data_IF_489461869409
#
_entry.id   IF_489461869409
#
_cell.length_a   1.000
_cell.length_b   1.000
_cell.length_c   1.000
_cell.angle_alpha   90.00
_cell.angle_beta   90.00
_cell.angle_gamma   90.00
#
_symmetry.space_group_name_H-M   'P 1'
#
loop_
_entity.id
_entity.type
_entity.pdbx_description
1 polymer ?
#
# COMPACT_ATOMS: atom_id res chain seq x y z
N UNK A 1 5.09 17.76 -10.13
CA UNK A 1 5.50 16.65 -10.33
C UNK A 1 5.00 15.66 -10.14
N UNK A 2 4.37 14.20 -10.69
CA UNK A 2 4.18 13.08 -9.50
C UNK A 2 5.05 11.59 -9.23
N UNK A 3 4.79 11.41 -8.37
CA UNK A 3 5.64 10.42 -7.92
C UNK A 3 4.63 9.20 -7.64
N UNK A 4 5.18 7.80 -7.34
CA UNK A 4 4.81 6.81 -7.04
C UNK A 4 5.29 6.53 -6.16
N UNK A 5 4.24 6.09 -4.50
CA UNK A 5 4.90 5.51 -3.59
C UNK A 5 4.26 4.28 -3.48
N UNK A 6 5.30 3.52 -2.30
CA UNK A 6 4.95 2.22 -1.83
C UNK A 6 4.93 2.52 -0.31
N UNK A 7 4.37 1.23 0.57
CA UNK A 7 4.22 0.89 1.92
C UNK A 7 5.54 0.65 2.61
N UNK A 8 5.62 1.42 3.32
CA UNK A 8 7.50 1.19 4.53
C UNK A 8 6.49 1.66 5.81
N UNK A 9 7.14 0.40 6.61
CA UNK A 9 6.57 0.59 8.45
C UNK A 9 7.10 1.92 8.53
N UNK A 10 6.55 2.78 9.57
CA UNK A 10 6.64 4.01 10.56
C UNK A 10 6.90 3.45 12.07
N UNK A 11 7.95 4.26 12.76
CA UNK A 11 8.12 3.86 14.00
C UNK A 11 7.03 5.04 15.29
N UNK A 12 6.67 5.06 16.32
CA UNK A 12 5.78 5.93 16.87
C UNK A 12 7.07 6.83 17.71
N UNK A 13 8.40 6.17 17.78
CA UNK A 13 9.01 7.55 18.85
C UNK A 13 9.88 8.00 17.75
N UNK A 14 9.64 7.76 16.41
CA UNK A 14 10.25 8.48 15.20
C UNK A 14 9.89 9.87 15.22
N UNK A 15 10.90 11.01 15.79
CA UNK A 15 10.59 12.28 15.93
C UNK A 15 10.24 13.00 14.29
N UNK A 16 10.45 12.46 13.26
CA UNK A 16 10.10 13.20 12.42
C UNK A 16 8.41 12.70 11.66
N UNK A 17 7.77 12.30 12.46
CA UNK A 17 6.43 11.99 12.02
C UNK A 17 6.28 10.63 11.60
N UNK A 18 7.60 9.88 12.26
CA UNK A 18 7.40 8.59 12.54
C UNK A 18 7.73 7.71 11.30
N UNK A 19 8.59 8.36 10.14
CA UNK A 19 8.94 8.16 9.49
C UNK A 19 10.51 7.53 9.64
N UNK A 20 10.51 6.08 9.57
CA UNK A 20 11.47 5.50 9.11
C UNK A 20 11.35 4.22 7.99
N UNK A 21 12.32 5.56 6.63
CA UNK A 21 11.85 5.14 5.47
C UNK A 21 12.78 3.86 5.20
N UNK A 22 13.22 3.76 6.10
CA UNK A 22 15.00 2.52 6.02
C UNK A 22 14.80 1.26 6.56
N UNK A 23 13.61 1.29 6.98
CA UNK A 23 14.20 -0.23 8.18
C UNK A 23 13.14 -1.37 7.45
N UNK A 24 11.75 -1.43 7.29
CA UNK A 24 11.19 -2.43 6.83
C UNK A 24 10.12 -2.16 5.49
N UNK A 25 10.25 -3.25 4.99
CA UNK A 25 9.57 -3.29 3.95
C UNK A 25 7.68 -4.10 3.83
N UNK A 26 7.06 -3.56 4.08
CA UNK A 26 5.86 -3.99 4.79
C UNK A 26 4.64 -3.91 3.41
N UNK A 27 5.30 -3.86 2.33
CA UNK A 27 4.68 -3.34 1.04
C UNK A 27 3.66 -4.38 1.16
N UNK A 28 3.70 -6.00 0.71
CA UNK A 28 2.56 -6.82 0.84
C UNK A 28 1.83 -6.84 1.28
N UNK A 29 1.91 -6.46 3.10
CA UNK A 29 0.60 -5.97 3.79
C UNK A 29 0.14 -5.25 3.48
N UNK A 30 0.85 -3.64 3.54
CA UNK A 30 -0.11 -2.13 3.35
C UNK A 30 -0.52 -2.20 2.30
N UNK A 31 -0.65 -2.36 1.25
CA UNK A 31 -0.74 -2.45 0.02
C UNK A 31 -1.91 -3.64 -0.02
N UNK A 32 -2.67 -4.53 0.60
CA UNK A 32 -3.87 -5.43 0.72
C UNK A 32 -4.87 -4.14 1.58
N UNK A 33 -6.35 -5.11 1.13
CA UNK A 33 -7.38 -3.82 1.34
C UNK A 33 -7.54 -4.10 3.03
N UNK A 34 -6.66 -4.08 3.88
CA UNK A 34 -7.34 -4.56 5.27
C UNK A 34 -7.65 -3.02 5.67
N UNK A 35 -8.15 -3.27 7.05
CA UNK A 35 -8.42 -2.05 7.26
C UNK A 35 -7.46 -1.04 8.04
N UNK A 36 -7.92 0.51 7.45
CA UNK A 36 -7.11 1.60 7.38
C UNK A 36 -7.58 2.51 8.12
N UNK A 37 -6.36 3.10 9.41
CA UNK A 37 -7.11 4.18 9.91
C UNK A 37 -6.53 5.41 9.80
N UNK A 38 -6.56 6.48 10.06
CA UNK A 38 -5.65 7.56 10.83
C UNK A 38 -5.16 7.73 11.98
N UNK A 39 -4.28 8.71 12.61
CA UNK A 39 -4.04 8.57 13.65
C UNK A 39 -4.73 9.14 15.02
N UNK A 40 -5.66 9.88 14.83
CA UNK A 40 -7.65 9.38 15.60
C UNK A 40 -8.02 8.16 15.62
N UNK A 41 -7.41 6.97 14.92
CA UNK A 41 -8.05 5.69 15.27
C UNK A 41 -9.70 5.64 13.94
N UNK A 42 -9.54 6.32 13.30
CA UNK A 42 -11.01 6.78 12.30
C UNK A 42 -10.57 6.28 10.70
N UNK A 43 -11.24 5.43 9.76
CA UNK A 43 -11.00 5.10 8.60
C UNK A 43 -11.06 6.53 7.97
N UNK A 44 -10.17 6.63 6.51
CA UNK A 44 -10.32 7.83 5.96
C UNK A 44 -10.61 7.61 4.69
N UNK A 45 -10.78 6.28 4.01
CA UNK A 45 -10.54 5.86 2.39
C UNK A 45 -11.28 4.33 2.20
N UNK A 46 -11.65 4.08 0.95
CA UNK A 46 -11.86 2.98 0.83
C UNK A 46 -10.38 2.31 0.05
N UNK A 47 -10.28 1.47 0.89
CA UNK A 47 -8.66 0.58 0.79
C UNK A 47 -8.71 -0.40 0.11
N UNK A 48 -9.81 -0.43 -1.23
CA UNK A 48 -9.65 -0.91 -2.52
C UNK A 48 -8.77 -0.04 -3.34
N UNK A 49 -8.77 0.60 -2.87
CA UNK A 49 -7.98 1.32 -3.73
C UNK A 49 -6.55 0.86 -3.72
N UNK A 50 -5.91 1.77 -4.80
CA UNK A 50 -4.59 1.05 -5.25
C UNK A 50 -3.61 1.96 -3.93
N UNK A 51 -2.33 0.92 -3.77
CA UNK A 51 -1.45 1.57 -2.67
C UNK A 51 -1.13 2.83 -3.15
N UNK A 52 -0.59 3.34 -4.11
CA UNK A 52 -0.06 4.71 -4.36
C UNK A 52 -1.18 5.61 -4.36
N UNK A 53 -2.40 5.77 -4.77
CA UNK A 53 -3.44 6.36 -4.03
C UNK A 53 -3.65 6.57 -2.61
N UNK A 54 -3.89 5.53 -1.97
CA UNK A 54 -3.87 5.64 -0.31
C UNK A 54 -2.79 6.32 0.29
N UNK A 55 -1.42 5.76 -0.23
CA UNK A 55 -0.14 7.02 0.11
C UNK A 55 -0.34 8.38 -0.16
N UNK A 56 -1.32 8.64 -1.01
CA UNK A 56 -1.04 9.76 -1.57
C UNK A 56 -2.22 10.66 -0.46
N UNK A 57 -3.07 10.43 0.06
CA UNK A 57 -3.85 10.76 0.86
C UNK A 57 -3.94 10.60 2.11
N UNK A 58 -3.01 9.95 2.61
CA UNK A 58 -2.03 10.40 4.08
C UNK A 58 -1.70 11.07 3.89
N UNK A 59 -1.13 12.06 2.83
CA UNK A 59 -0.39 13.69 2.78
C UNK A 59 -1.88 14.52 3.74
N UNK A 60 -3.18 13.93 3.69
CA UNK A 60 -4.05 14.83 4.32
C UNK A 60 -4.36 14.25 5.87
N UNK A 61 -3.83 13.59 6.38
CA UNK A 61 -4.36 12.66 7.62
C UNK A 61 -2.88 12.81 8.39
N UNK A 62 -3.06 13.27 10.12
CA UNK A 62 -2.46 13.54 10.81
C UNK A 62 -1.18 13.35 11.05
N UNK A 63 0.25 13.52 11.14
CA UNK A 63 1.24 12.97 10.98
C UNK A 63 1.41 12.36 9.23
N UNK A 64 0.49 12.22 8.34
CA UNK A 64 1.25 11.98 6.86
C UNK A 64 0.90 10.09 7.04
N UNK A 65 0.67 9.65 7.80
CA UNK A 65 0.70 8.36 8.20
C UNK A 65 -0.43 7.60 8.34
N UNK A 66 -0.67 6.01 7.80
CA UNK A 66 -2.00 5.44 8.27
C UNK A 66 -1.62 4.32 9.61
N UNK A 67 -2.52 3.43 9.59
CA UNK A 67 -2.11 2.22 10.35
C UNK A 67 -2.97 1.02 9.74
N UNK A 68 -2.34 0.28 9.32
CA UNK A 68 -2.81 -1.21 8.72
C UNK A 68 -3.05 -2.02 9.55
N UNK A 69 -4.34 -2.22 9.63
CA UNK A 69 -4.68 -3.70 10.76
C UNK A 69 -5.30 -4.88 10.45
N UNK A 70 -5.20 -6.06 10.87
CA UNK A 70 -5.60 -7.00 10.79
C UNK A 70 -5.65 -8.33 11.80
N UNK A 71 -6.20 -9.30 11.42
CA UNK A 71 -6.47 -10.58 12.67
C UNK A 71 -5.70 -11.82 12.57
N UNK A 72 -5.59 -12.48 13.26
CA UNK A 72 -5.17 -14.06 12.87
C UNK A 72 -5.56 -15.03 11.76
N UNK A 73 -6.56 -14.56 10.67
CA UNK A 73 -7.28 -15.44 9.85
C UNK A 73 -6.93 -14.84 8.37
N UNK A 74 -5.91 -13.69 8.63
CA UNK A 74 -5.45 -12.68 7.53
C UNK A 74 -4.65 -13.77 6.40
N UNK A 75 -4.41 -14.83 6.40
CA UNK A 75 -4.20 -15.61 5.16
C UNK A 75 -5.34 -15.76 4.77
N UNK A 76 -6.36 -16.52 5.34
CA UNK A 76 -7.95 -17.00 4.38
C UNK A 76 -8.08 -15.49 3.82
N UNK A 77 -8.31 -14.30 4.39
CA UNK A 77 -9.31 -13.25 4.08
C UNK A 77 -8.18 -12.76 2.53
N UNK A 78 -6.87 -12.81 2.75
CA UNK A 78 -5.81 -12.56 1.37
C UNK A 78 -6.49 -13.25 0.18
N UNK A 79 -6.68 -14.41 0.24
CA UNK A 79 -6.93 -15.11 -1.01
C UNK A 79 -8.09 -14.78 -1.50
N UNK A 80 -8.76 -14.63 -0.41
CA UNK A 80 -10.46 -13.92 -1.04
C UNK A 80 -10.29 -12.57 -1.77
N UNK A 81 -9.26 -11.86 -1.69
CA UNK A 81 -8.90 -10.36 -2.04
C UNK A 81 -9.00 -10.29 -3.42
N UNK A 82 -8.91 -11.11 -4.24
CA UNK A 82 -8.84 -11.04 -5.88
C UNK A 82 -8.09 -10.40 -5.92
N UNK A 83 -6.68 -9.96 -5.68
CA UNK A 83 -5.74 -8.61 -5.71
C UNK A 83 -4.89 -8.94 -6.91
N UNK A 84 -4.99 -7.85 -8.07
CA UNK A 84 -4.31 -7.49 -9.20
C UNK A 84 -3.14 -6.66 -8.78
N UNK A 85 -1.98 -6.55 -9.94
CA UNK A 85 -1.23 -5.93 -9.30
C UNK A 85 0.20 -6.52 -8.75
N UNK A 86 1.03 -5.15 -8.42
CA UNK A 86 2.32 -6.12 -7.90
C UNK A 86 2.55 -6.43 -6.27
N UNK A 87 0.95 -6.29 -5.24
CA UNK A 87 1.21 -7.27 -4.36
C UNK A 87 0.44 -8.43 -4.66
N UNK A 88 0.48 -8.90 -5.26
CA UNK A 88 -0.84 -10.50 -5.12
C UNK A 88 0.57 -11.45 -4.85
N UNK A 89 -0.12 -12.21 -3.71
CA UNK A 89 0.55 -13.56 -3.01
C UNK A 89 -0.24 -14.30 -3.21
N UNK A 90 -1.32 -14.84 -3.83
CA UNK A 90 -1.81 -16.19 -4.40
C UNK A 90 -1.72 -16.12 -6.47
N UNK A 91 -1.40 -17.52 -6.53
CA UNK A 91 -1.58 -17.87 -8.08
C UNK A 91 -2.53 -17.05 -8.78
N UNK A 92 -2.74 -16.77 -9.87
CA UNK A 92 -3.96 -15.92 -10.94
C UNK A 92 -4.73 -17.54 -11.51
N UNK A 93 -6.12 -17.11 -11.62
CA UNK A 93 -6.60 -18.02 -11.94
C UNK A 93 -6.50 -18.56 -13.43
N UNK A 94 -5.50 -18.55 -14.30
CA UNK A 94 -4.90 -19.19 -15.53
C UNK A 94 -3.58 -19.93 -14.77
N UNK A 95 -3.13 -19.78 -13.46
CA UNK A 95 -2.04 -20.98 -12.91
C UNK A 95 -0.97 -19.77 -13.30
N UNK A 96 -0.86 -19.11 -13.57
CA UNK A 96 0.40 -17.81 -13.39
C UNK A 96 0.71 -17.59 -12.08
N UNK A 97 1.82 -17.53 -11.35
CA UNK A 97 2.38 -17.62 -10.45
C UNK A 97 2.15 -16.53 -9.46
N UNK A 98 2.04 -16.00 -8.31
CA UNK A 98 1.85 -14.63 -7.55
C UNK A 98 3.76 -14.18 -8.00
N UNK A 99 3.56 -12.30 -7.80
CA UNK A 99 4.30 -12.07 -7.64
C UNK A 99 5.26 -12.29 -6.46
N UNK A 100 4.95 -12.92 -5.04
CA UNK A 100 5.50 -13.12 -4.00
C UNK A 100 4.47 -14.24 -3.37
N UNK A 101 5.21 -15.10 -3.15
CA UNK A 101 4.40 -16.59 -2.58
C UNK A 101 3.89 -16.54 -1.06
N UNK A 102 2.52 -16.17 -0.66
CA UNK A 102 2.21 -16.23 0.44
C UNK A 102 3.17 -16.64 1.94
N UNK A 103 3.67 -17.61 1.60
CA UNK A 103 5.40 -18.36 3.33
C UNK A 103 5.85 -17.32 2.22
N UNK A 104 6.33 -17.07 1.69
CA UNK A 104 7.88 -15.45 1.85
C UNK A 104 6.99 -14.14 2.73
N UNK A 105 5.63 -13.88 2.47
CA UNK A 105 5.16 -12.43 2.97
C UNK A 105 5.10 -13.24 4.41
N UNK A 106 4.70 -14.33 4.74
CA UNK A 106 4.96 -14.53 5.85
C UNK A 106 5.99 -14.64 7.01
N UNK A 107 7.10 -15.36 6.41
CA UNK A 107 8.68 -15.40 6.91
C UNK A 107 9.00 -13.52 7.05
N UNK A 108 8.66 -13.44 6.25
CA UNK A 108 8.91 -11.28 6.38
C UNK A 108 8.07 -10.36 7.01
N UNK A 109 6.82 -11.35 7.62
CA UNK A 109 6.06 -10.75 8.38
C UNK A 109 6.20 -10.99 10.03
N UNK A 110 6.91 -12.23 9.82
CA UNK A 110 7.64 -12.67 11.31
C UNK A 110 8.68 -12.02 11.91
N UNK A 111 9.55 -11.84 10.56
CA UNK A 111 10.73 -11.27 10.84
C UNK A 111 10.45 -9.22 10.93
N UNK A 112 9.48 -8.91 10.38
CA UNK A 112 8.74 -7.59 10.85
C UNK A 112 8.54 -7.13 12.66
N UNK A 113 7.61 -8.76 12.74
CA UNK A 113 7.34 -8.46 14.05
C UNK A 113 8.07 -8.35 15.17
N UNK A 114 9.27 -9.60 14.84
CA UNK A 114 10.44 -9.35 15.75
C UNK A 114 11.46 -8.08 15.79
N UNK A 115 11.19 -7.49 14.42
CA UNK A 115 12.02 -6.21 14.98
C UNK A 115 10.94 -4.84 15.57
N UNK A 116 9.90 -5.17 15.92
CA UNK A 116 8.67 -3.87 16.39
C UNK A 116 8.09 -3.48 15.58
N UNK A 117 8.25 -3.85 14.20
CA UNK A 117 7.64 -2.85 12.60
C UNK A 117 6.30 -3.15 12.52
N UNK A 118 5.90 -4.54 12.87
CA UNK A 118 4.80 -5.05 12.90
C UNK A 118 4.43 -4.86 14.88
N UNK A 119 2.91 -4.20 15.28
CA UNK A 119 2.64 -5.13 16.65
C UNK A 119 1.83 -5.98 16.39
N UNK A 120 2.05 -6.94 18.11
CA UNK A 120 1.25 -7.81 18.26
C UNK A 120 0.16 -7.76 19.21
N UNK A 121 -0.90 -7.76 19.39
CA UNK A 121 -1.66 -8.46 20.63
C UNK A 121 -3.37 -8.82 20.72
N UNK A 122 -3.78 -9.47 22.04
CA UNK A 122 -4.68 -10.09 22.30
C UNK A 122 -6.22 -9.14 22.20
N UNK A 123 -5.93 -8.15 22.15
CA UNK A 123 -6.90 -7.13 22.43
C UNK A 123 -6.75 -6.20 21.56
N UNK A 124 -8.39 -5.33 21.21
CA UNK A 124 -7.94 -4.35 20.62
C UNK A 124 -7.25 -3.00 21.37
N UNK A 125 -7.81 -2.70 22.03
CA UNK A 125 -6.68 -1.44 23.64
C UNK A 125 -5.31 -1.99 23.52
N UNK A 126 -5.24 -2.89 23.42
CA UNK A 126 -3.40 -2.67 23.75
C UNK A 126 -2.92 -2.51 22.36
N UNK A 127 -3.34 -3.09 21.28
CA UNK A 127 -3.25 -2.69 20.19
C UNK A 127 -2.80 -1.60 19.53
N UNK A 128 -4.09 -0.72 20.36
CA UNK A 128 -3.96 0.70 20.36
C UNK A 128 -2.89 1.31 21.17
N UNK A 129 -2.68 0.80 22.03
CA UNK A 129 -1.47 1.59 23.00
C UNK A 129 -0.40 0.78 22.29
N UNK A 130 0.07 -0.01 21.60
CA UNK A 130 1.13 -0.54 21.16
C UNK A 130 1.67 0.14 19.97
N UNK A 131 -0.07 0.91 19.54
CA UNK A 131 0.47 1.74 17.67
C UNK A 131 0.61 3.25 18.04
N UNK A 132 0.00 3.77 19.45
CA UNK A 132 0.03 5.03 19.70
C UNK A 132 -1.53 5.65 19.08
N UNK A 133 -2.31 4.71 19.60
CA UNK A 133 -3.93 5.15 18.95
C UNK A 133 -4.64 5.28 19.73
N UNK A 134 -5.91 6.32 19.59
CA UNK A 134 -7.01 6.40 20.86
C UNK A 134 -7.37 5.00 20.74
N UNK A 135 -7.92 4.46 21.94
CA UNK A 135 -8.38 3.00 22.05
C UNK A 135 -9.69 2.80 21.42
N UNK A 136 -10.35 3.90 22.21
CA UNK A 136 -11.66 3.77 22.50
C UNK A 136 -12.62 4.52 20.89
N UNK A 137 -11.84 4.85 20.39
CA UNK A 137 -12.00 5.71 18.59
C UNK A 137 -11.53 4.45 17.68
N UNK A 138 -10.27 3.71 18.12
CA UNK A 138 -10.17 2.15 16.99
C UNK A 138 -11.07 0.99 17.65
N UNK A 139 -11.10 0.54 18.93
CA UNK A 139 -12.52 0.19 18.61
C UNK A 139 -13.46 -0.06 18.32
N UNK A 140 -14.12 1.03 18.37
CA UNK A 140 -15.53 1.85 17.63
C UNK A 140 -15.63 1.81 16.23
N UNK A 141 -14.00 2.18 15.28
CA UNK A 141 -14.00 1.47 14.23
C UNK A 141 -13.92 0.35 13.93
N UNK A 142 -13.11 -0.89 14.39
CA UNK A 142 -12.98 -1.88 14.45
C UNK A 142 -14.79 -2.64 13.94
N UNK A 143 -15.32 -2.26 15.54
CA UNK A 143 -16.80 -2.20 15.51
C UNK A 143 -17.46 -2.55 14.47
N UNK A 144 -17.40 -1.23 13.79
CA UNK A 144 -18.02 -1.14 12.78
C UNK A 144 -17.69 -1.23 11.07
N UNK A 145 -16.45 -1.66 11.12
CA UNK A 145 -16.10 -2.12 10.27
C UNK A 145 -15.97 -3.72 9.95
N UNK A 146 -16.09 -4.79 11.39
CA UNK A 146 -16.93 -5.89 11.11
C UNK A 146 -18.20 -6.08 10.77
N UNK A 147 -18.99 -5.05 11.81
CA UNK A 147 -20.52 -4.76 10.73
C UNK A 147 -20.68 -4.82 9.47
N UNK A 148 -19.52 -3.71 8.36
CA UNK A 148 -19.90 -3.66 7.14
C UNK A 148 -19.52 -4.90 6.40
N UNK A 149 -18.23 -6.07 7.00
CA UNK A 149 -18.50 -7.41 6.89
C UNK A 149 -19.51 -8.35 6.57
N UNK A 150 -20.23 -8.17 8.08
CA UNK A 150 -21.29 -8.92 8.13
C UNK A 150 -22.13 -8.93 7.25
N UNK A 151 -22.48 -7.44 7.18
CA UNK A 151 -23.72 -7.22 5.98
C UNK A 151 -23.03 -6.91 4.63
N UNK A 152 -22.21 -7.35 4.29
CA UNK A 152 -21.26 -7.83 3.13
C UNK A 152 -21.33 -6.56 1.59
N UNK A 153 -21.46 -5.55 2.89
CA UNK A 153 -21.67 -3.78 2.47
C UNK A 153 -20.78 -3.13 3.17
N UNK A 154 -20.25 -2.25 2.67
CA UNK A 154 -19.24 -0.97 3.21
C UNK A 154 -20.25 0.32 2.74
N UNK A 155 -21.25 0.93 4.18
CA UNK A 155 -21.94 1.71 3.76
C UNK A 155 -21.22 3.35 4.24
N UNK A 156 -19.87 3.50 4.37
CA UNK A 156 -18.85 4.52 4.60
C UNK A 156 -18.52 4.90 3.83
N UNK A 157 -17.46 4.26 2.67
CA UNK A 157 -16.59 3.93 1.67
C UNK A 157 -16.69 3.67 0.48
N UNK A 158 -17.77 2.60 0.30
CA UNK A 158 -18.01 1.67 -0.69
C UNK A 158 -17.16 0.85 -1.39
N UNK A 159 -16.30 0.18 -0.28
CA UNK A 159 -15.63 -1.29 -0.54
C UNK A 159 -16.45 -2.20 -0.96
N UNK A 160 -15.82 -3.19 -1.69
CA UNK A 160 -16.35 -4.35 -2.57
C UNK A 160 -16.59 -4.90 -1.12
N UNK A 161 -17.63 -6.07 -1.32
CA UNK A 161 -17.61 -7.46 -0.53
C UNK A 161 -17.13 -8.07 -0.32
N UNK A 162 -15.83 -8.55 -1.89
CA UNK A 162 -14.89 -9.63 -1.55
C UNK A 162 -13.78 -9.16 -0.90
N UNK A 163 -13.85 -8.03 -0.96
CA UNK A 163 -12.34 -7.40 -0.36
C UNK A 163 -12.68 -6.73 1.24
N UNK A 164 -13.68 -7.00 1.87
CA UNK A 164 -13.92 -6.67 2.98
C UNK A 164 -13.51 -8.21 3.78
N UNK A 165 -12.66 -7.98 5.08
CA UNK A 165 -12.59 -8.28 5.87
C UNK A 165 -12.98 -8.13 7.49
N UNK A 166 -12.81 -8.49 8.30
CA UNK A 166 -13.40 -8.37 9.80
C UNK A 166 -11.84 -8.73 10.44
N UNK A 167 -12.18 -8.29 11.28
CA UNK A 167 -10.79 -7.87 12.08
C UNK A 167 -11.69 -8.51 14.05
N UNK A 168 -11.52 -9.58 14.31
CA UNK A 168 -12.47 -10.78 15.22
C UNK A 168 -11.43 -11.22 16.21
N UNK A 169 -10.41 -12.14 15.61
CA UNK A 169 -10.03 -13.04 15.93
C UNK A 169 -8.68 -12.79 15.96
N UNK A 170 -8.03 -12.97 17.70
CA UNK A 170 -6.64 -12.59 18.38
C UNK A 170 -5.44 -13.81 17.47
N UNK A 171 -4.79 -13.75 17.95
CA UNK A 171 -3.65 -12.43 18.04
C UNK A 171 -3.81 -11.24 16.66
N UNK A 172 -4.51 -9.97 16.87
CA UNK A 172 -4.59 -8.62 16.27
C UNK A 172 -3.24 -8.30 15.91
N UNK A 173 -3.11 -7.43 14.83
CA UNK A 173 -1.89 -7.10 14.00
C UNK A 173 -2.00 -5.94 13.56
N UNK A 174 -1.18 -5.33 13.94
CA UNK A 174 -0.90 -3.47 13.44
C UNK A 174 0.52 -3.19 13.09
N UNK A 175 0.65 -2.33 11.77
CA UNK A 175 1.50 -1.53 11.43
C UNK A 175 1.23 -0.24 11.16
N UNK A 176 1.81 1.00 11.47
CA UNK A 176 2.64 2.41 11.10
C UNK A 176 2.77 2.41 9.90
N UNK A 177 2.09 2.66 9.12
CA UNK A 177 2.89 2.87 7.49
C UNK A 177 2.65 4.74 6.99
N UNK A 178 3.70 4.61 6.33
CA UNK A 178 3.78 5.69 5.22
C UNK A 178 4.60 5.32 3.83
N UNK A 179 4.12 6.59 2.70
CA UNK A 179 4.68 6.92 1.86
C UNK A 179 6.51 6.69 1.63
N UNK A 180 6.95 5.78 0.98
CA UNK A 180 8.37 5.97 0.22
C UNK A 180 8.18 6.07 -0.92
N UNK A 181 9.24 7.27 -1.52
CA UNK A 181 9.17 7.21 -2.84
C UNK A 181 9.82 5.76 -3.73
N UNK A 182 9.01 5.73 -4.43
CA UNK A 182 9.23 4.15 -5.41
C UNK A 182 10.12 4.62 -6.58
N UNK A 183 9.39 5.48 -6.99
CA UNK A 183 9.86 6.11 -8.62
C UNK A 183 9.33 7.57 -8.79
N UNK A 184 9.53 8.48 -9.91
CA UNK A 184 8.66 9.37 -10.68
C UNK A 184 8.18 9.16 -11.66
N UNK A 185 6.59 10.08 -11.89
CA UNK A 185 6.11 9.51 -13.26
C UNK A 185 6.50 10.50 -14.35
N UNK A 186 6.80 11.56 -13.79
CA UNK A 186 7.26 12.49 -14.63
C UNK A 186 8.32 11.96 -15.29
N UNK A 187 8.84 13.18 -16.34
CA UNK A 187 10.12 12.16 -17.08
C UNK A 187 10.83 13.89 -17.84
N UNK A 188 11.78 13.35 -18.53
CA UNK A 188 12.42 14.46 -19.34
C UNK A 188 11.11 13.53 -21.05
N UNK A 189 10.74 14.84 -21.37
CA UNK A 189 9.94 14.39 -22.48
C UNK A 189 10.17 14.34 -23.48
N UNK A 190 9.76 13.29 -24.54
CA UNK A 190 10.66 12.06 -25.30
C UNK A 190 9.45 11.85 -26.46
N UNK A 191 10.00 12.09 -28.19
CA UNK A 191 9.16 11.79 -29.11
C UNK A 191 9.29 9.98 -28.93
N UNK A 192 8.69 10.00 -30.35
CA UNK A 192 8.55 8.40 -30.44
C UNK A 192 9.35 7.31 -30.38
N UNK A 193 10.83 8.71 -31.14
CA UNK A 193 12.22 7.66 -31.19
C UNK A 193 13.03 7.68 -30.00
N UNK A 194 12.47 7.98 -28.69
CA UNK A 194 12.96 8.36 -27.85
C UNK A 194 14.30 9.20 -27.75
N UNK A 195 13.99 10.15 -28.87
CA UNK A 195 14.54 11.57 -28.48
C UNK A 195 14.49 12.72 -27.48
N UNK A 196 14.97 12.63 -26.18
CA UNK A 196 14.59 14.44 -25.12
C UNK A 196 14.94 15.85 -26.32
N UNK A 197 13.17 15.80 -25.87
CA UNK A 197 13.03 17.19 -26.48
C UNK A 197 12.98 18.61 -25.83
N UNK A 198 13.21 19.69 -26.69
CA UNK A 198 13.38 21.45 -26.03
C UNK A 198 12.27 21.59 -25.30
N UNK A 199 12.00 22.67 -24.97
CA UNK A 199 10.68 23.51 -24.61
C UNK A 199 9.95 23.89 -25.75
N UNK A 200 10.48 24.19 -27.00
CA UNK A 200 9.82 24.36 -28.23
C UNK A 200 9.48 23.26 -29.33
N UNK A 201 9.62 21.81 -28.25
CA UNK A 201 9.36 20.39 -29.48
C UNK A 201 10.13 20.21 -30.40
N UNK A 202 11.63 20.62 -30.43
CA UNK A 202 12.61 20.15 -31.16
C UNK A 202 13.55 19.22 -30.53
N UNK A 203 13.81 18.18 -31.16
CA UNK A 203 15.07 17.39 -30.90
C UNK A 203 15.73 17.72 -30.35
N UNK A 204 16.59 16.81 -29.00
CA UNK A 204 18.76 17.21 -29.03
C UNK A 204 19.24 16.12 -29.37
N UNK A 205 19.67 16.49 -30.67
CA UNK A 205 20.48 15.68 -30.97
C UNK A 205 21.50 14.80 -30.26
N UNK A 206 21.34 13.39 -30.13
CA UNK A 206 22.31 12.90 -29.96
C UNK A 206 21.53 12.24 -28.21
N UNK A 207 21.00 13.06 -28.17
CA UNK A 207 20.22 12.64 -26.38
C UNK A 207 18.72 11.70 -26.70
N UNK A 208 19.40 10.88 -26.22
CA UNK A 208 18.21 9.87 -26.14
C UNK A 208 17.61 9.27 -24.46
N UNK A 209 16.45 9.15 -23.80
CA UNK A 209 15.86 8.86 -23.17
C UNK A 209 15.27 7.35 -23.01
N UNK A 210 15.11 6.82 -21.87
CA UNK A 210 14.71 5.70 -21.63
C UNK A 210 14.00 5.05 -20.71
N UNK A 211 13.41 3.81 -20.06
CA UNK A 211 12.97 3.58 -18.85
C UNK A 211 12.24 4.81 -18.29
N UNK A 212 11.76 4.46 -17.05
CA UNK A 212 11.46 5.58 -15.94
C UNK A 212 11.69 7.17 -16.31
N UNK A 213 13.25 7.21 -16.55
CA UNK A 213 13.40 8.86 -17.09
C UNK A 213 12.66 9.31 -17.91
N UNK A 214 12.17 8.16 -19.10
CA UNK A 214 11.49 9.20 -20.15
C UNK A 214 9.81 9.22 -19.79
N UNK A 215 9.68 10.41 -19.71
CA UNK A 215 8.46 11.19 -19.77
C UNK A 215 7.06 10.54 -20.33
N UNK A 216 5.57 11.07 -19.95
CA UNK A 216 4.32 11.13 -20.53
C UNK A 216 3.98 9.75 -20.78
N UNK A 217 4.49 9.01 -20.55
CA UNK A 217 3.94 7.35 -20.61
C UNK A 217 3.32 6.53 -19.43
N UNK A 218 2.94 7.16 -18.41
CA UNK A 218 2.15 7.19 -17.26
C UNK A 218 0.84 7.99 -17.00
N UNK A 219 1.48 9.24 -17.21
CA UNK A 219 0.55 10.07 -17.72
C UNK A 219 -0.20 10.57 -16.06
N UNK A 220 0.58 10.80 -15.16
CA UNK A 220 0.41 11.02 -13.92
C UNK A 220 -0.43 9.85 -12.76
N UNK A 221 -0.35 8.52 -13.74
CA UNK A 221 -0.85 7.76 -13.13
C UNK A 221 -0.02 6.40 -13.60
N UNK A 222 0.28 5.47 -12.21
CA UNK A 222 0.95 4.54 -12.43
C UNK A 222 0.11 2.92 -12.95
N UNK A 223 0.60 2.17 -13.31
CA UNK A 223 -0.03 1.48 -13.91
C UNK A 223 -0.19 -0.35 -12.71
N UNK A 224 -0.88 0.22 -12.03
CA UNK A 224 -0.57 -0.67 -10.87
C UNK A 224 -1.28 -2.83 -11.35
N UNK A 225 -2.43 -2.36 -12.15
CA UNK A 225 -3.18 -3.26 -12.77
C UNK A 225 -2.48 -3.70 -13.77
N UNK A 226 -1.31 -3.37 -14.32
CA UNK A 226 -0.72 -3.91 -15.54
C UNK A 226 0.84 -3.99 -14.89
N UNK A 227 0.83 -5.12 -13.96
CA UNK A 227 2.10 -5.66 -14.04
C UNK A 227 3.44 -6.25 -14.40
N UNK A 228 4.81 -5.02 -14.77
CA UNK A 228 5.42 -5.74 -15.38
C UNK A 228 5.28 -4.88 -16.59
N UNK A 229 4.74 -3.56 -16.62
CA UNK A 229 4.72 -2.61 -17.90
C UNK A 229 6.10 -1.82 -17.79
N UNK A 230 6.40 -1.32 -16.91
CA UNK A 230 7.18 -0.23 -16.35
C UNK A 230 9.02 -1.10 -17.03
N UNK A 231 9.00 -2.03 -16.54
CA UNK A 231 9.97 -3.00 -16.76
C UNK A 231 9.76 -3.87 -17.85
N UNK A 232 8.92 -3.94 -18.98
CA UNK A 232 8.56 -4.14 -20.24
C UNK A 232 9.07 -2.81 -21.33
N UNK A 233 8.80 -2.08 -21.10
CA UNK A 233 8.97 -0.64 -21.79
C UNK A 233 10.33 -0.22 -21.79
N UNK A 234 10.81 -0.67 -20.36
CA UNK A 234 12.49 -0.18 -20.47
C UNK A 234 13.37 -1.14 -21.07
N UNK A 235 12.85 -2.45 -21.32
CA UNK A 235 13.27 -3.45 -22.40
C UNK A 235 13.25 -3.57 -23.60
N UNK A 236 12.24 -2.79 -23.84
CA UNK A 236 11.69 -2.65 -25.35
C UNK A 236 12.22 -1.23 -26.08
N UNK A 237 12.20 -0.23 -25.32
CA UNK A 237 12.44 1.19 -25.99
C UNK A 237 14.25 1.61 -25.04
#
# INVERSE_FOLDING_TARGET
>A
HSSMLFDRASVPADSLGGADCGTAMVFWMGSQPWLKVNLNGERFCNESGTYDFILHADASQPGNIHVCLWDADWQTYAQQFDMHGCSRMFPFDNGAAPNLPIEVVTAMNEEALKAGHIQQADTIEELAEKLGLPAEALAKTVERNNQNYDNQRDDDFGKEPFRLSPVRKPPFFGVRTTGALLCTMDGIVINTQGQALREDGSAIEGLYVTGNDSGGYYSMTYPNLSTGNACGRTVTF
#
